data_IF_664150456969
#
_entry.id   IF_664150456969
#
_cell.length_a   1.000
_cell.length_b   1.000
_cell.length_c   1.000
_cell.angle_alpha   90.00
_cell.angle_beta   90.00
_cell.angle_gamma   90.00
#
_symmetry.space_group_name_H-M   'P 1'
#
loop_
_entity.id
_entity.type
_entity.pdbx_description
1 polymer ?
#
# COMPACT_ATOMS: atom_id res chain seq x y z
N UNK A 1 16.57 35.77 -27.62
CA UNK A 1 17.06 34.83 -28.01
C UNK A 1 16.82 34.15 -25.89
N UNK A 2 15.56 34.08 -25.50
CA UNK A 2 16.41 33.89 -23.66
C UNK A 2 15.68 32.31 -23.94
N UNK A 3 16.41 31.80 -24.06
CA UNK A 3 16.24 29.97 -23.62
C UNK A 3 15.43 29.66 -22.19
N UNK A 4 13.96 29.64 -22.47
CA UNK A 4 13.24 28.94 -21.44
C UNK A 4 13.84 28.06 -21.01
N UNK A 5 14.77 27.55 -20.25
CA UNK A 5 14.67 26.56 -19.45
C UNK A 5 13.32 25.86 -18.99
N UNK A 6 12.58 25.34 -19.66
CA UNK A 6 11.36 24.34 -19.42
C UNK A 6 11.97 23.39 -18.21
N UNK A 7 12.07 23.83 -17.17
CA UNK A 7 12.20 22.65 -16.20
C UNK A 7 11.42 21.36 -16.06
N UNK A 8 12.13 20.31 -16.90
CA UNK A 8 11.42 19.34 -16.82
C UNK A 8 10.77 18.78 -15.46
N UNK A 9 9.68 18.86 -15.41
CA UNK A 9 8.78 18.36 -14.05
C UNK A 9 9.01 17.30 -13.96
N UNK A 10 9.97 16.78 -13.17
CA UNK A 10 10.55 16.11 -12.38
C UNK A 10 9.66 15.08 -12.01
N UNK A 11 9.53 13.99 -12.27
CA UNK A 11 8.80 12.61 -12.23
C UNK A 11 8.96 12.27 -11.11
N UNK A 12 7.70 11.49 -10.46
CA UNK A 12 8.14 11.04 -9.31
C UNK A 12 8.75 9.43 -9.23
N UNK A 13 9.73 9.20 -8.60
CA UNK A 13 10.43 7.99 -8.10
C UNK A 13 9.64 7.17 -7.29
N UNK A 14 9.46 6.07 -7.34
CA UNK A 14 9.18 5.08 -6.31
C UNK A 14 9.23 5.71 -4.45
N UNK A 15 10.62 5.81 -4.30
CA UNK A 15 11.01 6.34 -3.45
C UNK A 15 10.40 7.53 -2.74
N UNK A 16 10.17 8.42 -3.57
CA UNK A 16 9.22 9.75 -3.46
C UNK A 16 7.97 9.38 -2.88
N UNK A 17 7.07 8.27 -3.57
CA UNK A 17 6.09 8.01 -3.14
C UNK A 17 5.86 7.37 -1.96
N UNK A 18 6.78 6.58 -1.03
CA UNK A 18 6.80 5.71 -0.12
C UNK A 18 7.69 6.78 1.02
N UNK A 19 8.04 7.92 0.53
CA UNK A 19 8.31 8.71 1.76
C UNK A 19 6.96 9.89 2.06
N UNK A 20 6.36 9.99 1.28
CA UNK A 20 5.04 10.93 1.35
C UNK A 20 4.03 9.90 1.92
N UNK A 21 3.37 11.30 2.54
CA UNK A 21 1.82 11.06 3.00
C UNK A 21 1.28 10.78 2.09
N UNK A 22 1.22 11.13 0.95
CA UNK A 22 0.28 10.95 -0.21
C UNK A 22 -0.08 9.51 -0.65
N UNK A 23 1.42 9.11 -0.27
CA UNK A 23 0.94 7.04 -0.99
C UNK A 23 0.14 6.43 0.36
N UNK A 24 0.96 7.00 1.32
CA UNK A 24 0.29 6.26 2.86
C UNK A 24 -0.83 6.48 3.23
N UNK A 25 -1.71 7.72 2.81
CA UNK A 25 -3.07 7.78 3.31
C UNK A 25 -3.93 6.86 2.07
N UNK A 26 -3.49 6.80 0.94
CA UNK A 26 -4.17 6.29 0.05
C UNK A 26 -4.08 4.86 -0.29
N UNK A 27 -3.24 4.44 0.73
CA UNK A 27 -2.51 2.99 1.13
C UNK A 27 -3.63 2.04 2.04
N UNK A 28 -3.80 3.02 3.31
CA UNK A 28 -4.28 3.44 4.63
C UNK A 28 -6.08 3.17 4.06
N UNK A 29 -6.12 4.30 3.03
CA UNK A 29 -7.64 4.27 2.89
C UNK A 29 -8.59 3.46 1.96
N UNK A 30 -7.28 2.52 1.03
CA UNK A 30 -7.80 1.52 0.34
C UNK A 30 -8.13 0.03 1.27
N UNK A 31 -7.35 -0.05 2.29
CA UNK A 31 -7.12 -1.00 3.42
C UNK A 31 -8.30 -1.06 4.54
N UNK A 32 -8.54 0.03 4.84
CA UNK A 32 -9.37 0.13 5.69
C UNK A 32 -10.94 -0.04 4.86
N UNK A 33 -10.74 0.64 3.66
CA UNK A 33 -12.59 0.38 2.49
C UNK A 33 -12.61 -1.15 2.28
N UNK A 34 -11.20 -1.89 2.45
CA UNK A 34 -11.42 -3.00 2.34
C UNK A 34 -11.82 -4.01 3.07
N UNK A 35 -11.43 -3.54 4.59
CA UNK A 35 -12.01 -4.35 5.54
C UNK A 35 -13.60 -4.21 5.78
N UNK A 36 -13.88 -3.16 5.32
CA UNK A 36 -15.60 -2.81 5.46
C UNK A 36 -15.97 -3.86 4.40
N UNK A 37 -15.18 -3.46 3.30
CA UNK A 37 -15.83 -4.71 2.17
C UNK A 37 -16.14 -5.92 2.95
N UNK A 38 -15.08 -6.44 3.26
CA UNK A 38 -14.91 -8.05 3.81
C UNK A 38 -16.10 -8.74 4.59
N UNK A 39 -15.96 -7.55 5.66
CA UNK A 39 -16.93 -7.77 6.60
C UNK A 39 -18.10 -7.83 6.02
N UNK A 40 -18.33 -6.68 4.88
CA UNK A 40 -20.37 -6.85 4.52
C UNK A 40 -19.75 -7.95 3.97
N UNK A 41 -19.06 -8.87 2.64
CA UNK A 41 -19.11 -9.69 1.71
C UNK A 41 -19.19 -10.88 2.52
N UNK A 42 -18.43 -11.27 3.94
CA UNK A 42 -18.95 -12.49 4.96
C UNK A 42 -20.63 -12.20 4.99
N UNK A 43 -20.51 -11.07 5.80
CA UNK A 43 -22.29 -11.42 6.98
C UNK A 43 -23.16 -10.71 6.43
N UNK A 44 -23.38 -10.29 5.13
CA UNK A 44 -24.61 -9.78 4.55
C UNK A 44 -25.55 -10.71 4.08
N UNK A 45 -25.14 -11.83 3.64
CA UNK A 45 -26.41 -12.64 3.09
C UNK A 45 -26.88 -13.51 4.52
N UNK A 46 -25.86 -13.42 5.67
CA UNK A 46 -26.57 -13.64 7.23
C UNK A 46 -27.42 -12.52 7.67
N UNK A 47 -26.81 -11.88 7.90
CA UNK A 47 -27.57 -10.52 8.02
C UNK A 47 -29.20 -10.49 7.28
N UNK A 48 -28.46 -10.19 5.92
CA UNK A 48 -30.38 -10.21 5.50
C UNK A 48 -31.11 -11.49 5.42
N UNK A 49 -30.89 -12.31 5.79
CA UNK A 49 -31.53 -13.84 5.85
C UNK A 49 -31.94 -13.47 7.57
N UNK A 50 -31.52 -12.97 8.50
CA UNK A 50 -32.12 -13.01 9.92
C UNK A 50 -32.88 -11.70 9.82
N UNK A 51 -32.61 -10.69 9.15
CA UNK A 51 -33.29 -9.61 9.36
C UNK A 51 -34.51 -9.20 8.55
N UNK A 52 -34.52 -9.71 7.16
CA UNK A 52 -35.60 -9.76 6.52
C UNK A 52 -36.28 -11.53 6.28
N UNK A 53 -37.44 -11.52 5.71
CA UNK A 53 -38.03 -13.30 5.68
C UNK A 53 -37.99 -13.27 3.90
N UNK A 54 -36.53 -12.38 3.08
CA UNK A 54 -36.39 -12.51 1.80
C UNK A 54 -36.06 -14.00 1.17
N UNK A 55 -36.28 -14.34 0.18
CA UNK A 55 -36.13 -15.82 -0.54
C UNK A 55 -34.45 -15.40 -0.75
N UNK A 56 -34.12 -16.51 -0.64
CA UNK A 56 -32.57 -16.43 -1.74
C UNK A 56 -32.36 -16.22 -3.13
N UNK A 57 -33.56 -16.53 -3.85
CA UNK A 57 -33.20 -15.99 -5.28
C UNK A 57 -33.08 -14.66 -5.17
N UNK A 58 -33.72 -13.49 -4.23
CA UNK A 58 -34.05 -11.88 -4.19
C UNK A 58 -32.48 -11.64 -3.75
N UNK A 59 -32.30 -12.30 -2.66
CA UNK A 59 -30.60 -12.10 -2.18
C UNK A 59 -29.92 -12.42 -3.30
N UNK A 60 -29.81 -13.45 -4.28
CA UNK A 60 -28.88 -13.36 -5.35
C UNK A 60 -29.22 -12.13 -6.00
N UNK A 61 -30.15 -11.86 -6.75
CA UNK A 61 -30.81 -10.42 -7.28
C UNK A 61 -29.33 -9.26 -6.84
N UNK A 62 -30.15 -9.19 -5.30
CA UNK A 62 -29.07 -7.98 -4.67
C UNK A 62 -28.18 -8.15 -5.07
N UNK A 63 -26.83 -9.06 -4.70
CA UNK A 63 -25.81 -9.35 -4.69
C UNK A 63 -25.27 -8.78 -6.65
N UNK A 64 -25.89 -10.08 -7.45
CA UNK A 64 -25.72 -9.24 -8.86
C UNK A 64 -26.05 -7.93 -9.24
N UNK A 65 -26.92 -7.07 -8.62
CA UNK A 65 -26.65 -5.39 -8.27
C UNK A 65 -25.09 -5.53 -8.13
N UNK A 66 -24.89 -5.76 -6.98
CA UNK A 66 -23.52 -5.03 -6.57
C UNK A 66 -22.69 -5.62 -7.69
N UNK A 67 -22.56 -6.38 -8.40
CA UNK A 67 -21.58 -6.78 -9.32
C UNK A 67 -21.40 -5.61 -10.33
N UNK A 68 -23.15 -5.55 -10.50
CA UNK A 68 -23.10 -4.55 -11.93
C UNK A 68 -22.44 -3.08 -11.33
N UNK A 69 -23.09 -2.44 -10.43
CA UNK A 69 -22.10 -1.66 -9.43
C UNK A 69 -20.67 -1.63 -9.94
N UNK A 70 -20.14 -2.56 -9.29
CA UNK A 70 -18.72 -2.75 -9.26
C UNK A 70 -18.06 -2.39 -10.87
N UNK A 71 -19.24 -2.93 -12.15
CA UNK A 71 -18.16 -2.83 -13.28
C UNK A 71 -18.59 -1.31 -13.29
N UNK A 72 -19.51 -0.87 -13.51
CA UNK A 72 -20.01 1.01 -13.34
C UNK A 72 -18.65 1.37 -12.70
N UNK A 73 -18.37 1.48 -11.05
CA UNK A 73 -17.05 1.57 -10.42
C UNK A 73 -16.23 1.68 -11.27
N UNK A 74 -15.58 0.80 -11.68
CA UNK A 74 -14.32 0.69 -12.72
C UNK A 74 -14.33 1.44 -13.90
N UNK A 75 -15.90 2.23 -14.75
CA UNK A 75 -15.08 2.93 -15.31
C UNK A 75 -15.70 4.35 -15.32
N UNK A 76 -15.90 4.92 -13.75
CA UNK A 76 -16.03 5.95 -13.16
C UNK A 76 -14.59 5.94 -12.52
N UNK A 77 -14.09 5.03 -12.00
CA UNK A 77 -12.16 5.15 -12.08
C UNK A 77 -11.72 5.86 -13.38
N UNK A 78 -12.00 4.96 -14.54
CA UNK A 78 -11.53 5.71 -15.43
C UNK A 78 -11.19 7.15 -15.76
N UNK A 79 -12.52 7.15 -16.02
CA UNK A 79 -13.26 8.88 -16.27
C UNK A 79 -12.45 9.42 -14.96
N UNK A 80 -12.34 9.29 -13.70
CA UNK A 80 -11.42 10.05 -12.83
C UNK A 80 -10.48 10.36 -12.91
N UNK A 81 -9.89 9.51 -13.17
CA UNK A 81 -8.29 9.14 -13.92
C UNK A 81 -8.04 10.40 -14.40
N UNK A 82 -8.69 10.83 -15.61
CA UNK A 82 -8.47 11.89 -16.32
C UNK A 82 -8.50 13.49 -15.78
N UNK A 83 -9.53 13.20 -14.77
CA UNK A 83 -9.80 14.75 -14.16
C UNK A 83 -8.34 15.19 -13.04
N UNK A 84 -7.75 14.50 -12.64
CA UNK A 84 -5.91 14.67 -12.24
C UNK A 84 -6.84 14.91 -10.43
N UNK A 85 -7.78 14.66 -10.22
CA UNK A 85 -8.15 15.27 -8.58
C UNK A 85 -8.99 13.96 -8.13
N UNK A 86 -8.59 14.38 -6.92
CA UNK A 86 -8.26 13.20 -5.23
C UNK A 86 -9.58 13.53 -5.09
N UNK A 87 -10.05 14.19 -4.79
CA UNK A 87 -12.02 14.51 -4.50
C UNK A 87 -13.31 14.10 -4.62
N UNK A 88 -12.66 13.11 -6.01
CA UNK A 88 -13.32 11.92 -6.39
C UNK A 88 -13.10 10.74 -5.57
N UNK A 89 -12.46 10.69 -4.65
CA UNK A 89 -12.00 9.59 -3.86
C UNK A 89 -13.25 10.26 -2.73
N UNK A 90 -13.37 10.43 -2.23
CA UNK A 90 -14.88 11.25 -1.46
C UNK A 90 -16.17 11.24 -1.87
N UNK A 91 -16.36 10.97 -3.09
CA UNK A 91 -17.26 10.98 -3.87
C UNK A 91 -17.91 9.52 -3.89
N UNK A 92 -16.23 8.49 -4.06
CA UNK A 92 -16.85 7.31 -3.95
C UNK A 92 -16.68 6.33 -2.45
N UNK A 93 -16.34 7.27 -1.62
CA UNK A 93 -16.59 6.56 -0.24
C UNK A 93 -17.74 7.24 0.19
N UNK A 94 -18.84 8.43 -0.61
CA UNK A 94 -19.96 8.71 0.16
C UNK A 94 -20.99 7.99 -0.94
N UNK A 95 -20.74 7.47 -1.61
CA UNK A 95 -21.01 6.15 -2.61
C UNK A 95 -20.88 5.10 -1.70
N UNK A 96 -20.30 4.40 -1.43
CA UNK A 96 -19.79 3.46 -0.62
C UNK A 96 -20.62 3.56 0.69
N UNK A 97 -20.52 4.71 2.05
CA UNK A 97 -20.84 4.83 2.72
C UNK A 97 -23.08 5.33 2.69
N UNK A 98 -23.38 5.74 1.51
CA UNK A 98 -24.82 6.47 1.37
C UNK A 98 -25.13 4.59 0.94
N UNK A 99 -24.91 3.62 0.49
CA UNK A 99 -24.78 1.96 -0.03
C UNK A 99 -25.00 1.52 1.01
N UNK A 100 -23.77 1.16 2.04
CA UNK A 100 -24.29 0.82 3.16
C UNK A 100 -25.42 1.24 3.99
N UNK A 101 -25.48 2.61 4.07
CA UNK A 101 -26.38 3.13 4.94
C UNK A 101 -27.85 2.43 4.47
N UNK A 102 -28.40 2.24 2.64
CA UNK A 102 -29.09 2.00 2.33
C UNK A 102 -29.28 0.15 2.49
N UNK A 103 -28.88 -0.27 2.49
CA UNK A 103 -28.38 -1.55 2.63
C UNK A 103 -28.98 -2.28 4.20
N UNK A 104 -28.85 -1.61 5.02
CA UNK A 104 -28.22 -1.67 6.50
C UNK A 104 -29.88 -1.67 7.36
N UNK A 105 -30.46 -0.06 6.59
CA UNK A 105 -32.05 -0.07 7.46
C UNK A 105 -32.99 -0.03 6.23
N UNK A 106 -32.85 -0.65 5.21
CA UNK A 106 -33.95 -0.78 4.37
C UNK A 106 -33.96 -2.09 3.60
N UNK A 107 -33.75 -3.44 4.44
CA UNK A 107 -33.51 -4.99 3.85
C UNK A 107 -34.85 -5.03 3.41
N UNK A 108 -35.88 -4.89 3.96
CA UNK A 108 -37.10 -5.37 3.61
C UNK A 108 -37.49 -4.75 2.28
N UNK A 109 -37.01 -3.34 2.01
CA UNK A 109 -37.27 -2.76 0.82
C UNK A 109 -36.39 -3.50 -0.54
N UNK A 110 -36.70 -4.17 -1.25
CA UNK A 110 -35.85 -4.42 -2.16
C UNK A 110 -35.27 -3.53 -3.29
N UNK A 111 -36.44 -2.47 -3.40
CA UNK A 111 -35.81 -1.63 -4.08
C UNK A 111 -34.32 -0.72 -3.70
N UNK A 112 -34.50 -0.47 -2.52
CA UNK A 112 -33.51 0.28 -1.20
C UNK A 112 -32.38 -0.40 -1.71
N UNK A 113 -32.62 -1.50 -1.30
CA UNK A 113 -31.25 -2.54 -1.70
C UNK A 113 -30.92 -3.02 -2.38
N UNK A 114 -31.31 -3.19 -3.68
CA UNK A 114 -30.95 -3.36 -4.97
C UNK A 114 -30.08 -2.14 -4.94
N UNK A 115 -30.46 -1.16 -4.65
CA UNK A 115 -29.63 0.38 -4.83
C UNK A 115 -28.62 0.64 -3.79
N UNK A 116 -28.77 0.46 -2.66
CA UNK A 116 -27.72 0.32 -1.87
C UNK A 116 -26.59 -0.58 -1.96
N UNK A 117 -27.28 -2.30 -2.41
CA UNK A 117 -25.96 -2.99 -3.05
C UNK A 117 -25.54 -2.45 -4.44
N UNK A 118 -25.67 -1.49 -5.51
CA UNK A 118 -25.04 -1.32 -6.83
C UNK A 118 -24.41 0.05 -6.10
N UNK A 119 -24.97 0.86 -4.91
CA UNK A 119 -23.92 2.11 -4.57
C UNK A 119 -22.60 1.44 -3.87
N UNK A 120 -22.70 0.44 -2.97
CA UNK A 120 -21.82 -0.04 -2.66
C UNK A 120 -20.74 -0.57 -3.97
N UNK A 121 -20.88 -1.26 -4.86
CA UNK A 121 -20.29 -2.09 -6.04
C UNK A 121 -19.97 -1.01 -6.78
N UNK A 122 -20.64 0.22 -6.86
CA UNK A 122 -20.07 1.56 -7.71
C UNK A 122 -18.53 1.91 -6.65
N UNK A 123 -18.72 1.63 -5.36
CA UNK A 123 -17.67 2.54 -4.60
C UNK A 123 -16.40 1.58 -4.65
N UNK A 124 -16.66 0.59 -4.50
CA UNK A 124 -15.53 -0.33 -4.59
C UNK A 124 -14.87 -0.83 -5.47
N UNK A 125 -15.98 -0.19 -6.60
CA UNK A 125 -15.16 -0.84 -8.02
C UNK A 125 -14.21 0.31 -8.68
N UNK A 126 -14.65 1.58 -8.04
CA UNK A 126 -13.82 2.74 -8.24
C UNK A 126 -12.98 3.01 -8.04
N UNK A 127 -13.19 2.25 -6.24
CA UNK A 127 -11.20 2.35 -5.26
C UNK A 127 -10.79 1.29 -5.77
N UNK A 128 -11.05 0.21 -6.13
CA UNK A 128 -10.48 -0.37 -6.48
C UNK A 128 -9.00 -0.04 -7.36
N UNK A 129 -9.74 0.14 -8.61
CA UNK A 129 -8.80 0.48 -10.12
C UNK A 129 -8.24 1.77 -9.50
N UNK A 130 -9.18 3.11 -8.89
CA UNK A 130 -8.45 4.77 -9.20
C UNK A 130 -7.09 4.49 -8.38
N UNK A 131 -7.04 3.87 -7.26
CA UNK A 131 -6.11 3.84 -6.21
C UNK A 131 -4.50 3.24 -6.76
N UNK A 132 -4.14 2.06 -7.42
CA UNK A 132 -2.94 1.65 -8.05
C UNK A 132 -2.87 3.02 -9.28
N UNK A 133 -3.93 3.08 -10.07
CA UNK A 133 -3.76 3.81 -11.42
C UNK A 133 -3.05 5.39 -10.75
N UNK A 134 -3.59 5.94 -9.75
CA UNK A 134 -3.35 7.24 -9.32
C UNK A 134 -1.53 6.73 -8.57
N UNK A 135 -1.04 5.67 -7.89
CA UNK A 135 0.22 5.44 -7.48
C UNK A 135 1.05 5.57 -8.84
N UNK A 136 0.78 4.29 -9.26
CA UNK A 136 1.57 4.08 -11.06
C UNK A 136 1.42 5.19 -11.93
N UNK A 137 0.66 6.14 -12.29
CA UNK A 137 0.61 7.49 -12.97
C UNK A 137 1.70 8.62 -12.78
N UNK A 138 1.84 8.36 -11.06
CA UNK A 138 3.11 9.24 -10.67
C UNK A 138 4.51 9.29 -11.15
N UNK A 139 4.76 7.69 -11.23
CA UNK A 139 5.97 7.37 -11.26
C UNK A 139 5.85 6.89 -13.46
N UNK A 140 4.96 6.67 -14.03
CA UNK A 140 4.76 6.51 -15.54
C UNK A 140 5.74 5.47 -16.16
N UNK A 141 5.75 4.26 -15.35
CA UNK A 141 6.18 2.77 -15.90
C UNK A 141 4.89 1.95 -15.66
N UNK A 142 5.54 1.15 -16.25
CA UNK A 142 4.46 -0.91 -16.40
C UNK A 142 4.76 -0.87 -15.35
N UNK A 143 6.28 -1.23 -14.78
CA UNK A 143 6.59 -1.83 -13.92
C UNK A 143 6.11 -1.46 -12.18
N UNK A 144 5.90 -0.22 -12.24
CA UNK A 144 5.30 0.75 -11.47
C UNK A 144 3.53 0.13 -11.54
N UNK A 145 3.24 0.28 -12.26
CA UNK A 145 1.63 -0.46 -12.00
C UNK A 145 1.88 -1.67 -11.66
N UNK A 146 2.14 -2.62 -12.30
CA UNK A 146 2.21 -4.04 -11.60
C UNK A 146 2.58 -4.01 -10.00
N UNK A 147 3.64 -3.39 -9.61
CA UNK A 147 3.96 -3.14 -8.31
C UNK A 147 2.62 -2.64 -7.24
N UNK A 148 2.30 -1.24 -7.61
CA UNK A 148 0.70 -0.54 -6.70
C UNK A 148 0.14 -1.67 -7.24
N UNK A 149 -0.66 -2.15 -8.07
CA UNK A 149 -1.73 -3.01 -8.20
C UNK A 149 -1.20 -4.44 -7.40
N UNK A 150 -0.10 -4.81 -7.86
CA UNK A 150 0.33 -6.16 -6.82
C UNK A 150 0.20 -5.78 -5.54
N UNK A 151 1.17 -4.64 -4.81
CA UNK A 151 0.51 -3.82 -3.77
C UNK A 151 -0.75 -4.06 -3.29
N UNK A 152 -1.45 -3.16 -3.13
CA UNK A 152 -2.78 -3.04 -3.06
C UNK A 152 -3.28 -4.50 -3.10
N UNK A 153 -3.37 -5.34 -4.16
CA UNK A 153 -4.21 -6.78 -4.34
C UNK A 153 -3.63 -7.99 -3.04
N UNK A 154 -2.13 -7.60 -2.51
CA UNK A 154 -1.58 -8.40 -1.17
C UNK A 154 -1.86 -7.76 -0.13
N UNK A 155 -1.83 -6.67 0.29
CA UNK A 155 -2.45 -5.92 0.70
C UNK A 155 -4.35 -6.47 1.25
N UNK A 156 -5.31 -6.76 0.42
CA UNK A 156 -6.31 -6.69 0.42
C UNK A 156 -6.26 -8.49 1.10
N UNK A 157 -5.81 -9.38 0.17
CA UNK A 157 -5.42 -10.50 0.69
C UNK A 157 -5.24 -10.85 2.00
N UNK A 158 -4.56 -10.10 2.29
CA UNK A 158 -3.60 -10.41 4.00
C UNK A 158 -4.25 -9.71 4.81
N UNK A 159 -5.69 -8.56 4.49
CA UNK A 159 -6.63 -7.66 5.27
C UNK A 159 -7.62 -8.93 5.81
N UNK A 160 -8.04 -9.40 4.71
CA UNK A 160 -9.35 -10.77 4.23
C UNK A 160 -8.72 -11.60 5.25
N UNK A 161 -7.32 -12.18 5.12
CA UNK A 161 -7.05 -13.44 6.03
C UNK A 161 -6.44 -12.54 7.49
N UNK A 162 -6.72 -11.72 8.06
CA UNK A 162 -7.16 -11.00 9.43
C UNK A 162 -8.27 -11.10 9.62
N UNK A 163 -9.12 -10.32 9.05
CA UNK A 163 -10.24 -9.67 10.04
C UNK A 163 -11.23 -10.68 9.75
N UNK A 164 -10.74 -12.06 8.73
CA UNK A 164 -11.86 -13.07 9.11
C UNK A 164 -11.99 -13.78 10.76
N UNK A 165 -10.85 -13.81 11.08
CA UNK A 165 -10.91 -14.63 12.77
C UNK A 165 -11.11 -13.26 13.84
N UNK A 166 -11.02 -12.15 13.81
CA UNK A 166 -11.08 -10.97 14.31
C UNK A 166 -12.55 -10.63 14.71
N UNK A 167 -12.90 -10.68 13.21
CA UNK A 167 -14.75 -10.24 13.35
C UNK A 167 -15.00 -11.45 14.12
N UNK A 168 -14.89 -12.99 14.53
CA UNK A 168 -15.34 -13.53 14.92
C UNK A 168 -15.29 -13.94 16.45
N UNK A 169 -13.81 -13.03 17.19
CA UNK A 169 -13.29 -12.31 18.40
C UNK A 169 -14.17 -11.05 18.69
N UNK A 170 -14.37 -10.38 17.88
CA UNK A 170 -14.40 -8.82 18.51
C UNK A 170 -16.13 -8.50 18.27
N UNK A 171 -16.80 -9.14 17.18
CA UNK A 171 -17.90 -8.17 17.29
C UNK A 171 -18.94 -9.96 17.97
N UNK A 172 -19.65 -9.18 18.91
CA UNK A 172 -21.06 -9.41 19.13
C UNK A 172 -22.24 -9.86 17.84
N UNK A 173 -21.74 -11.49 17.82
CA UNK A 173 -22.67 -11.78 16.32
C UNK A 173 -23.98 -12.14 16.54
N UNK A 174 -24.23 -12.22 17.84
CA UNK A 174 -26.02 -11.54 17.96
C UNK A 174 -26.51 -10.46 17.61
N UNK A 175 -25.65 -9.20 18.06
CA UNK A 175 -26.13 -7.92 18.32
C UNK A 175 -25.41 -7.59 16.61
N UNK A 176 -24.53 -7.78 16.03
CA UNK A 176 -24.30 -7.94 14.77
C UNK A 176 -25.39 -8.30 13.40
N UNK A 177 -25.76 -9.58 13.83
CA UNK A 177 -26.99 -9.72 12.69
C UNK A 177 -28.17 -9.39 12.85
N UNK A 178 -28.26 -9.09 14.50
CA UNK A 178 -29.93 -8.33 15.07
C UNK A 178 -29.83 -7.26 15.12
N UNK A 179 -29.19 -6.14 14.90
CA UNK A 179 -29.12 -4.49 15.09
C UNK A 179 -28.64 -4.24 14.02
N UNK A 180 -29.21 -3.19 13.07
CA UNK A 180 -29.14 -2.80 12.01
C UNK A 180 -28.22 -1.48 11.98
N UNK A 181 -28.30 -1.15 13.09
CA UNK A 181 -27.16 0.51 13.58
C UNK A 181 -25.78 -0.39 14.12
N UNK A 182 -26.17 -1.65 14.61
CA UNK A 182 -24.43 -2.24 15.26
C UNK A 182 -23.79 -2.55 13.78
N UNK A 183 -24.70 -3.12 13.25
CA UNK A 183 -24.08 -3.55 11.98
C UNK A 183 -23.75 -2.21 11.08
N UNK A 184 -24.24 -1.29 10.60
CA UNK A 184 -23.89 -0.03 10.22
C UNK A 184 -22.49 0.34 10.63
N UNK A 185 -22.33 0.25 12.17
CA UNK A 185 -21.64 1.35 12.72
C UNK A 185 -20.24 0.46 12.27
N UNK A 186 -20.33 -1.25 12.60
CA UNK A 186 -19.20 -1.87 12.53
C UNK A 186 -18.57 -1.87 10.72
N UNK A 187 -19.68 -1.71 9.87
CA UNK A 187 -19.23 -1.25 8.28
C UNK A 187 -18.54 0.03 7.92
N UNK A 188 -19.15 1.26 8.38
CA UNK A 188 -18.79 2.54 7.98
C UNK A 188 -18.20 2.88 9.40
N UNK A 189 -17.06 2.89 10.78
CA UNK A 189 -16.03 3.31 10.95
C UNK A 189 -14.76 2.61 10.16
N UNK A 190 -14.58 1.70 9.80
CA UNK A 190 -13.16 1.76 9.34
C UNK A 190 -13.44 2.64 7.72
N UNK A 191 -14.46 2.51 6.69
CA UNK A 191 -14.92 3.60 5.99
C UNK A 191 -14.87 4.87 6.26
N UNK A 192 -14.97 5.17 7.16
CA UNK A 192 -14.71 6.24 7.55
C UNK A 192 -13.73 7.18 8.26
N UNK A 193 -12.96 6.65 9.00
CA UNK A 193 -11.58 5.89 9.15
C UNK A 193 -10.62 6.33 8.03
N UNK A 194 -10.76 5.33 7.04
CA UNK A 194 -10.36 5.40 6.00
C UNK A 194 -10.36 6.39 5.17
N UNK A 195 -12.05 7.33 4.86
CA UNK A 195 -12.38 8.68 4.00
C UNK A 195 -11.27 9.49 5.09
N UNK A 196 -11.27 9.57 6.57
CA UNK A 196 -10.83 10.96 7.10
C UNK A 196 -8.90 10.94 6.92
N UNK A 197 -8.21 9.81 7.02
CA UNK A 197 -6.89 9.60 6.50
C UNK A 197 -6.61 10.28 4.52
N UNK A 198 -7.56 11.14 4.14
CA UNK A 198 -7.59 11.47 2.75
C UNK A 198 -7.48 12.77 3.24
N UNK A 199 -7.84 13.30 4.48
CA UNK A 199 -8.08 15.22 4.60
C UNK A 199 -6.69 15.70 4.84
N UNK A 200 -5.83 15.11 5.16
CA UNK A 200 -4.65 15.93 5.11
C UNK A 200 -3.51 15.82 3.77
N UNK A 201 -4.37 15.32 2.59
CA UNK A 201 -3.73 15.14 1.42
C UNK A 201 -4.10 16.04 0.49
N UNK A 202 -3.12 16.60 -0.19
CA UNK A 202 -3.06 17.91 -0.87
C UNK A 202 -3.43 18.18 -2.41
N UNK A 203 -4.50 18.83 -2.89
CA UNK A 203 -5.23 19.05 -4.13
C UNK A 203 -4.52 18.18 -4.95
N UNK A 204 -2.97 18.60 -5.64
CA UNK A 204 -2.75 18.33 -6.97
C UNK A 204 -2.23 16.50 -6.38
N UNK A 205 -2.43 15.70 -5.52
CA UNK A 205 -1.82 14.70 -5.45
C UNK A 205 -0.49 14.53 -6.16
N UNK A 206 -0.33 13.92 -6.91
CA UNK A 206 1.30 13.83 -7.39
C UNK A 206 1.71 14.31 -8.95
N UNK A 207 0.64 15.63 -9.26
CA UNK A 207 0.54 16.45 -10.50
C UNK A 207 2.07 17.11 -10.18
N UNK A 208 2.67 17.57 -8.45
CA UNK A 208 3.16 18.88 -8.56
C UNK A 208 4.38 17.86 -8.24
N UNK A 209 5.95 18.61 -8.16
CA UNK A 209 7.02 18.11 -7.52
C UNK A 209 7.31 17.15 -6.98
N UNK A 210 8.26 16.30 -6.10
CA UNK A 210 8.01 15.70 -5.15
C UNK A 210 8.51 16.32 -4.30
N UNK A 211 7.97 16.05 -2.67
CA UNK A 211 8.92 16.82 -1.62
C UNK A 211 10.48 16.59 -1.88
N UNK A 212 11.08 17.70 -1.22
CA UNK A 212 12.95 17.29 -1.13
C UNK A 212 12.96 16.22 0.32
N UNK A 213 13.53 14.84 0.10
CA UNK A 213 14.06 14.33 0.81
C UNK A 213 15.15 14.52 1.35
N UNK A 214 15.05 14.95 2.53
CA UNK A 214 16.26 15.41 3.68
C UNK A 214 16.19 14.16 4.74
N UNK A 215 17.00 13.24 4.80
CA UNK A 215 17.63 12.10 5.64
C UNK A 215 18.68 12.69 6.17
N UNK A 216 19.22 12.98 7.25
CA UNK A 216 20.52 12.68 8.05
C UNK A 216 21.38 11.63 7.80
N UNK A 217 22.71 11.43 6.91
CA UNK A 217 22.90 10.37 7.23
C UNK A 217 23.57 9.82 8.37
N UNK A 218 23.43 8.21 8.60
CA UNK A 218 23.82 7.47 10.25
C UNK A 218 25.20 7.31 9.74
N UNK A 219 26.52 7.04 10.39
CA UNK A 219 27.32 6.71 10.69
C UNK A 219 27.27 5.19 10.20
N UNK A 220 27.98 4.56 8.93
CA UNK A 220 28.10 2.71 8.78
C UNK A 220 28.86 2.09 10.24
N UNK A 221 27.80 1.25 10.63
CA UNK A 221 28.14 -0.02 11.78
C UNK A 221 28.38 -1.11 11.38
N UNK A 222 29.54 -1.81 11.57
CA UNK A 222 29.87 -3.26 11.06
C UNK A 222 28.99 -4.18 11.83
N UNK A 223 28.22 -5.08 11.59
CA UNK A 223 27.13 -6.05 11.66
C UNK A 223 27.53 -7.42 11.09
N UNK A 224 27.43 -8.45 11.77
CA UNK A 224 27.69 -9.89 11.22
C UNK A 224 26.39 -10.06 10.31
N UNK A 225 26.75 -10.91 9.39
CA UNK A 225 25.84 -11.01 8.16
C UNK A 225 24.94 -12.19 8.84
N UNK A 226 25.44 -13.21 9.59
CA UNK A 226 24.83 -14.53 10.25
C UNK A 226 24.20 -13.51 11.58
N UNK A 227 24.50 -12.97 12.69
CA UNK A 227 23.39 -12.44 13.30
C UNK A 227 22.44 -11.53 12.43
N UNK A 228 22.57 -10.61 11.54
CA UNK A 228 21.71 -9.95 10.52
C UNK A 228 20.55 -11.03 10.24
N UNK A 229 20.82 -12.24 9.97
CA UNK A 229 19.98 -13.53 9.66
C UNK A 229 19.47 -13.83 10.61
N UNK A 230 19.82 -13.81 11.91
CA UNK A 230 18.79 -14.52 13.28
C UNK A 230 18.26 -13.69 13.41
N UNK A 231 18.72 -12.00 14.03
CA UNK A 231 17.63 -11.19 14.20
C UNK A 231 16.83 -10.67 13.35
N UNK A 232 16.48 -11.18 12.48
CA UNK A 232 15.49 -10.95 11.00
C UNK A 232 14.07 -11.80 11.76
N UNK A 233 14.18 -12.82 12.78
CA UNK A 233 13.20 -13.65 12.97
C UNK A 233 12.43 -12.72 14.24
N UNK A 234 13.26 -11.71 14.85
CA UNK A 234 13.06 -10.89 16.12
C UNK A 234 11.70 -9.73 15.40
N UNK A 235 10.66 -10.30 15.91
CA UNK A 235 9.54 -9.24 15.99
C UNK A 235 10.00 -7.57 15.63
N UNK A 236 10.02 -7.15 15.13
CA UNK A 236 10.04 -5.37 14.19
C UNK A 236 11.58 -4.87 14.51
N UNK A 237 12.36 -6.50 14.12
CA UNK A 237 13.80 -5.73 13.72
C UNK A 237 13.90 -5.82 12.76
N UNK A 238 13.49 -5.97 11.87
CA UNK A 238 13.35 -5.67 10.21
C UNK A 238 12.96 -4.49 9.54
N UNK A 239 11.91 -4.01 10.61
CA UNK A 239 11.88 -2.89 10.94
C UNK A 239 13.00 -1.61 10.84
N UNK A 240 13.63 -1.73 12.13
CA UNK A 240 14.80 -1.04 12.85
C UNK A 240 16.00 -1.13 11.69
N UNK A 241 16.08 -2.77 11.14
CA UNK A 241 17.29 -2.73 10.25
C UNK A 241 17.22 -1.88 8.69
N UNK A 242 16.25 -2.46 8.05
CA UNK A 242 15.76 -1.21 7.14
C UNK A 242 15.96 0.17 7.33
N UNK A 243 15.63 0.78 8.31
CA UNK A 243 15.47 2.03 9.22
C UNK A 243 16.98 2.49 8.97
N UNK A 244 18.21 1.18 9.55
CA UNK A 244 19.34 1.53 9.82
C UNK A 244 20.46 1.25 8.46
N UNK A 245 19.76 0.60 7.86
CA UNK A 245 20.61 0.46 6.25
C UNK A 245 20.72 1.48 5.35
N UNK A 246 19.14 2.00 4.97
CA UNK A 246 18.95 3.21 4.32
C UNK A 246 19.44 4.69 4.69
N UNK A 247 19.57 4.69 6.13
CA UNK A 247 20.38 5.93 6.55
C UNK A 247 21.98 6.15 6.48
N UNK A 248 22.73 4.31 6.49
CA UNK A 248 24.18 4.60 6.54
C UNK A 248 24.64 4.16 5.10
N UNK A 249 23.99 3.53 4.40
CA UNK A 249 24.20 3.38 2.61
C UNK A 249 24.07 5.40 2.40
N UNK A 250 23.76 6.30 2.87
CA UNK A 250 23.68 7.48 2.50
C UNK A 250 25.17 8.47 2.38
N UNK A 251 25.85 7.51 3.17
CA UNK A 251 27.10 8.38 3.60
C UNK A 251 28.06 7.95 2.05
N UNK A 252 27.48 6.93 1.56
CA UNK A 252 28.61 6.77 0.35
C UNK A 252 27.20 7.06 -0.96
N UNK A 253 26.10 7.11 -1.00
CA UNK A 253 25.13 7.53 -2.09
C UNK A 253 23.61 8.09 -1.70
N UNK A 254 23.89 9.22 -2.12
CA UNK A 254 22.25 10.27 -2.41
C UNK A 254 21.76 9.53 -3.46
N UNK A 255 21.77 8.36 -3.76
CA UNK A 255 20.57 8.26 -4.92
C UNK A 255 18.85 8.41 -5.22
N UNK A 256 18.49 8.76 -5.93
CA UNK A 256 17.15 9.18 -6.36
C UNK A 256 16.51 7.87 -5.74
N UNK A 257 16.93 6.89 -6.37
CA UNK A 257 15.88 5.19 -5.86
C UNK A 257 16.03 4.90 -4.76
N UNK A 258 16.90 5.75 -3.55
CA UNK A 258 16.80 4.93 -2.47
C UNK A 258 15.95 5.67 -1.65
N UNK A 259 15.20 4.60 -0.92
CA UNK A 259 13.77 5.45 0.13
C UNK A 259 14.72 6.17 1.40
N UNK A 260 13.49 6.74 1.77
CA UNK A 260 14.26 7.53 3.05
C UNK A 260 14.11 6.37 4.26
N UNK A 261 15.18 6.30 5.48
CA UNK A 261 14.96 5.63 6.95
C UNK A 261 13.65 5.61 7.06
N UNK A 262 12.93 6.59 7.41
CA UNK A 262 11.63 6.70 7.72
C UNK A 262 10.70 5.86 6.31
N UNK A 263 10.56 6.08 5.45
CA UNK A 263 9.77 5.34 4.56
C UNK A 263 10.54 4.02 4.39
N UNK A 264 11.84 3.39 4.34
CA UNK A 264 11.83 1.71 4.40
C UNK A 264 11.01 1.04 5.59
N UNK A 265 11.22 1.99 6.88
CA UNK A 265 10.88 1.54 7.74
C UNK A 265 8.95 1.70 7.77
N UNK A 266 8.35 2.25 7.43
CA UNK A 266 6.86 2.08 7.04
C UNK A 266 6.71 1.12 5.84
N UNK A 267 7.53 1.17 4.87
CA UNK A 267 7.40 -0.22 4.18
C UNK A 267 7.69 -1.32 4.97
N UNK A 268 8.47 -1.66 5.70
CA UNK A 268 8.46 -3.03 6.59
C UNK A 268 7.65 -3.59 6.81
N UNK A 269 6.25 -2.59 7.43
CA UNK A 269 4.91 -3.41 7.41
C UNK A 269 4.15 -3.77 6.61
N UNK A 270 4.39 -3.25 4.94
CA UNK A 270 3.19 -3.88 3.98
C UNK A 270 4.28 -5.10 3.24
N UNK A 271 4.04 -6.19 4.18
CA UNK A 271 4.76 -7.39 3.66
C UNK A 271 5.30 -7.64 2.52
N UNK A 272 4.79 -9.34 2.22
CA UNK A 272 6.31 -9.80 1.55
C UNK A 272 6.90 -9.13 0.17
N UNK A 273 5.66 -8.26 -0.58
CA UNK A 273 5.57 -7.99 -2.15
C UNK A 273 6.77 -6.64 -2.06
N UNK A 274 6.58 -5.94 -0.84
CA UNK A 274 7.27 -4.67 -1.16
C UNK A 274 8.90 -5.14 -0.66
N UNK A 275 9.26 -6.14 -0.37
CA UNK A 275 10.52 -6.41 0.67
C UNK A 275 11.33 -6.60 -0.74
N UNK A 276 11.27 -7.46 -1.42
CA UNK A 276 11.96 -7.71 -2.65
C UNK A 276 12.50 -6.20 -3.67
N UNK A 277 11.05 -5.35 -3.66
CA UNK A 277 11.60 -3.84 -4.09
C UNK A 277 12.09 -3.40 -3.72
N UNK A 278 12.22 -3.46 -2.72
CA UNK A 278 13.13 -2.56 -1.26
C UNK A 278 14.46 -3.15 -1.21
N UNK A 279 15.06 -4.47 -1.67
CA UNK A 279 16.49 -5.05 -1.90
C UNK A 279 16.62 -5.43 -2.82
N UNK A 280 15.90 -5.28 -3.88
CA UNK A 280 16.29 -5.08 -5.08
C UNK A 280 16.91 -3.87 -5.65
N UNK A 281 16.65 -2.17 -5.12
CA UNK A 281 16.81 -0.89 -5.02
C UNK A 281 17.65 -0.92 -4.10
N UNK A 282 18.12 -1.49 -3.08
CA UNK A 282 18.78 -1.20 -2.53
C UNK A 282 20.79 -1.85 -2.39
N UNK A 283 20.16 -2.99 -3.32
CA UNK A 283 21.15 -3.85 -4.38
C UNK A 283 21.34 -3.84 -5.06
N UNK A 284 21.06 -2.79 -5.93
CA UNK A 284 21.27 -1.92 -7.24
C UNK A 284 22.01 -1.06 -6.72
N UNK A 285 21.93 -0.45 -5.52
CA UNK A 285 23.27 0.91 -5.04
C UNK A 285 23.86 0.70 -4.62
N UNK A 286 24.20 -0.90 -4.11
CA UNK A 286 25.23 -1.14 -3.39
C UNK A 286 26.49 -1.40 -4.59
N UNK A 287 25.64 -2.08 -5.38
CA UNK A 287 26.42 -2.40 -6.67
C UNK A 287 26.99 -1.54 -7.33
N UNK A 288 26.10 -0.81 -7.91
CA UNK A 288 26.76 1.16 -8.02
C UNK A 288 27.65 1.59 -7.87
N UNK A 289 27.76 1.22 -6.30
CA UNK A 289 29.06 1.95 -5.63
C UNK A 289 30.26 0.96 -5.14
N UNK A 290 30.04 -0.26 -4.86
CA UNK A 290 31.14 -1.03 -5.33
C UNK A 290 31.64 -0.95 -6.82
N UNK A 291 30.91 -0.90 -7.77
CA UNK A 291 31.73 -0.96 -9.37
C UNK A 291 32.05 0.40 -9.44
N UNK A 292 31.93 1.48 -8.91
CA UNK A 292 32.33 2.76 -9.54
C UNK A 292 33.96 2.73 -8.24
N UNK A 293 34.03 2.07 -7.49
CA UNK A 293 35.31 2.09 -6.61
C UNK A 293 36.25 0.85 -7.57
N UNK A 294 35.85 0.06 -8.99
CA UNK A 294 36.66 -0.57 -9.92
C UNK A 294 36.69 -2.06 -8.96
N UNK A 295 35.79 -2.37 -7.76
CA UNK A 295 35.69 -3.42 -7.86
C UNK A 295 34.11 -4.62 -8.43
N UNK A 296 34.30 -6.15 -8.32
CA UNK A 296 32.87 -6.68 -9.37
C UNK A 296 32.31 -6.78 -7.85
N UNK A 297 30.89 -6.38 -8.04
CA UNK A 297 29.75 -6.44 -6.87
C UNK A 297 29.48 -8.13 -7.13
N UNK A 298 29.45 -8.52 -5.37
CA UNK A 298 29.56 -10.47 -5.58
C UNK A 298 28.12 -10.86 -5.70
N UNK A 299 27.07 -10.15 -5.66
CA UNK A 299 25.53 -10.73 -5.50
C UNK A 299 24.78 -9.50 -7.36
N UNK A 300 24.30 -10.07 -7.60
CA UNK A 300 23.07 -10.48 -8.91
C UNK A 300 21.99 -9.91 -8.25
N UNK A 301 21.14 -9.19 -8.91
CA UNK A 301 20.16 -8.37 -8.09
C UNK A 301 19.27 -9.69 -8.40
N UNK A 302 18.52 -10.39 -9.48
CA UNK A 302 17.92 -11.19 -9.56
C UNK A 302 18.01 -12.24 -7.99
N UNK A 303 19.25 -12.72 -7.69
CA UNK A 303 19.69 -13.43 -6.66
C UNK A 303 18.84 -12.94 -4.92
N UNK A 304 19.20 -11.52 -5.34
CA UNK A 304 18.74 -10.94 -3.70
C UNK A 304 16.99 -10.90 -4.27
N UNK A 305 16.30 -10.30 -5.30
CA UNK A 305 15.03 -10.58 -5.40
C UNK A 305 14.46 -12.10 -4.82
N UNK A 306 15.11 -13.00 -5.63
CA UNK A 306 14.69 -14.31 -5.25
C UNK A 306 14.55 -14.69 -3.47
N UNK A 307 15.86 -14.67 -2.78
CA UNK A 307 15.98 -14.66 -1.71
C UNK A 307 14.78 -13.30 -0.50
N UNK A 308 14.50 -12.55 -1.41
CA UNK A 308 13.94 -11.51 -0.54
C UNK A 308 12.50 -11.93 -0.54
N UNK A 309 12.05 -12.44 -1.62
CA UNK A 309 11.09 -13.64 -1.30
C UNK A 309 10.35 -14.76 -1.29
N UNK A 310 11.05 -15.72 -1.32
CA UNK A 310 11.57 -16.96 -0.37
C UNK A 310 12.01 -16.57 1.13
N UNK A 311 12.84 -16.11 1.09
CA UNK A 311 13.28 -16.21 2.98
C UNK A 311 14.20 -14.71 2.85
N UNK A 312 13.44 -13.46 3.72
CA UNK A 312 13.73 -11.84 3.56
C UNK A 312 15.13 -11.82 4.42
N UNK A 313 15.46 -12.84 5.21
CA UNK A 313 16.44 -12.88 6.26
C UNK A 313 17.68 -13.01 5.38
N UNK A 314 18.16 -13.81 4.52
CA UNK A 314 19.08 -14.39 3.36
C UNK A 314 19.20 -13.25 2.60
N UNK A 315 18.40 -12.41 1.91
CA UNK A 315 18.86 -11.51 1.32
C UNK A 315 19.43 -10.03 2.07
N UNK A 316 18.52 -9.89 3.44
CA UNK A 316 19.12 -8.76 4.48
C UNK A 316 20.21 -9.17 4.85
N UNK A 317 21.01 -10.56 5.43
CA UNK A 317 22.44 -10.94 5.56
C UNK A 317 22.92 -10.91 4.37
N UNK A 318 22.70 -10.99 3.26
CA UNK A 318 23.68 -10.48 1.79
C UNK A 318 24.08 -9.18 1.58
N UNK A 319 22.94 -8.38 1.56
CA UNK A 319 22.88 -6.74 1.47
C UNK A 319 24.00 -6.33 2.80
N UNK A 320 23.65 -6.70 3.99
CA UNK A 320 24.56 -6.01 5.11
C UNK A 320 25.86 -6.59 4.66
N UNK A 321 26.50 -8.00 4.21
CA UNK A 321 27.57 -8.65 3.80
C UNK A 321 28.83 -7.23 2.79
N UNK A 322 27.42 -7.10 1.64
CA UNK A 322 28.03 -5.95 0.94
C UNK A 322 27.90 -4.41 1.29
N UNK A 323 27.17 -3.98 2.61
CA UNK A 323 27.83 -2.89 3.34
C UNK A 323 28.62 -2.98 4.02
N UNK A 324 29.11 -3.92 4.42
CA UNK A 324 30.58 -4.38 5.27
C UNK A 324 31.54 -3.61 4.65
N UNK A 325 31.35 -4.72 3.40
CA UNK A 325 32.88 -4.54 2.40
C UNK A 325 33.03 -3.10 1.77
N UNK A 326 31.66 -2.30 1.87
CA UNK A 326 31.93 -1.01 1.12
C UNK A 326 32.36 -0.08 3.16
N UNK A 327 31.96 -0.22 3.92
CA UNK A 327 32.34 0.27 5.08
C UNK A 327 34.12 -0.79 5.45
N UNK A 328 34.30 -1.09 5.43
CA UNK A 328 35.73 -1.81 5.77
C UNK A 328 36.45 -1.32 4.18
N UNK A 329 36.36 -1.93 3.50
CA UNK A 329 37.18 -1.54 1.85
C UNK A 329 37.66 0.12 1.82
N UNK A 330 36.24 0.84 1.90
CA UNK A 330 36.73 2.26 1.26
C UNK A 330 36.95 2.97 2.18
N UNK A 331 36.37 3.14 3.28
CA UNK A 331 36.98 3.63 4.79
C UNK A 331 38.85 4.00 4.94
N UNK A 332 39.41 2.56 4.37
CA UNK A 332 40.24 2.47 4.93
C UNK A 332 41.09 3.06 3.08
N UNK A 333 40.74 3.15 2.82
CA UNK A 333 41.55 4.23 0.64
C UNK A 333 41.18 5.50 1.39
N UNK A 334 40.40 6.16 2.03
CA UNK A 334 40.55 7.77 2.51
C UNK A 334 41.13 7.99 3.02
N UNK A 335 41.80 7.35 4.18
CA UNK A 335 42.83 7.97 5.26
C UNK A 335 44.39 7.28 4.35
N UNK A 336 44.40 6.86 3.55
CA UNK A 336 45.87 6.41 2.61
C UNK A 336 46.34 6.80 1.36
N UNK A 337 44.83 8.06 0.96
CA UNK A 337 44.82 9.23 -0.24
C UNK A 337 45.28 10.37 0.54
#
# INVERSE_FOLDING_TARGET
>A
MEKNHQASATKWTWADLHSSYRFWGLVFYFVFIASSQYILSIYSALYMKQSSGLSYSTIGVAFSFQQAGFLFGVILAWIASRMKSYYLLYLFSAFYLLGIALFCFNVENVVALMAGEMLIGLGIGAIILIIPAFIAGAVGSTETYVLAFGLMATLKLLNNLSIAPLAGWVFDMDLLLGNPTYFFAVLATPAIIGTLLLMPMKPQLFNVAPPIRQAAPLTPTYREPGMTFLLYFVPFYNIYWLVKIHAEIRNYSQSATLLTPRGAGWSAFVVPIVTPAIFSTLNDTLRAIIESHGQQARYKTWLIILFAFLLPPVSAALIQSQMNEISGNLANKETQS
#
